data_IF_335890894404
#
_entry.id   IF_335890894404
#
_cell.length_a   1.000
_cell.length_b   1.000
_cell.length_c   1.000
_cell.angle_alpha   90.00
_cell.angle_beta   90.00
_cell.angle_gamma   90.00
#
_symmetry.space_group_name_H-M   'P 1'
#
loop_
_entity.id
_entity.type
_entity.pdbx_description
1 polymer ?
#
# COMPACT_ATOMS: atom_id res chain seq x y z
N UNK A 1 7.31 -14.70 0.48
CA UNK A 1 7.35 -14.13 1.60
C UNK A 1 6.36 -12.74 1.59
N UNK A 2 6.62 -11.82 0.44
CA UNK A 2 5.91 -10.37 0.70
C UNK A 2 4.82 -10.90 0.42
N UNK A 3 4.32 -11.75 -0.33
CA UNK A 3 2.81 -12.05 -0.75
C UNK A 3 2.25 -12.50 0.43
N UNK A 4 2.99 -13.64 1.42
CA UNK A 4 2.59 -14.00 2.28
C UNK A 4 2.48 -13.06 3.48
N UNK A 5 2.95 -12.03 3.78
CA UNK A 5 2.88 -11.21 5.09
C UNK A 5 1.60 -10.46 3.98
N UNK A 6 1.90 -9.98 3.43
CA UNK A 6 0.93 -9.04 2.23
C UNK A 6 -0.94 -9.39 2.95
N UNK A 7 -0.52 -10.64 2.51
CA UNK A 7 -1.76 -11.45 3.32
C UNK A 7 -2.41 -11.30 4.40
N UNK A 8 -1.46 -11.16 5.49
CA UNK A 8 -1.83 -10.93 6.68
C UNK A 8 -1.85 -9.53 6.62
N UNK A 9 -1.61 -8.67 6.31
CA UNK A 9 -1.46 -7.44 6.66
C UNK A 9 -3.18 -6.85 5.98
N UNK A 10 -3.53 -7.38 4.67
CA UNK A 10 -5.13 -6.86 4.38
C UNK A 10 -5.66 -7.77 5.34
N UNK A 11 -5.87 -8.81 5.69
CA UNK A 11 -6.47 -8.99 7.29
C UNK A 11 -6.75 -8.47 8.57
N UNK A 12 -5.69 -8.14 8.70
CA UNK A 12 -5.43 -7.11 10.22
C UNK A 12 -5.96 -5.85 9.30
N UNK A 13 -5.71 -5.15 8.65
CA UNK A 13 -6.62 -4.06 7.86
C UNK A 13 -7.76 -4.11 7.42
N UNK A 14 -8.17 -4.67 7.32
CA UNK A 14 -9.68 -5.60 7.62
C UNK A 14 -10.17 -5.42 9.00
N UNK A 15 -9.85 -6.09 9.87
CA UNK A 15 -9.90 -6.01 11.26
C UNK A 15 -10.48 -4.46 11.73
N UNK A 16 -9.14 -3.84 11.71
CA UNK A 16 -8.52 -2.29 12.04
C UNK A 16 -9.44 -1.57 11.41
N UNK A 17 -10.40 -1.63 10.46
CA UNK A 17 -11.39 -1.21 9.87
C UNK A 17 -13.09 -1.38 10.32
N UNK A 18 -12.94 -2.50 10.86
CA UNK A 18 -14.31 -2.50 11.33
C UNK A 18 -14.04 -2.58 13.42
N UNK A 19 -12.63 -1.93 13.54
CA UNK A 19 -12.58 -1.74 15.08
C UNK A 19 -13.59 0.31 14.99
N UNK A 20 -13.66 0.55 13.56
CA UNK A 20 -14.15 2.10 13.50
C UNK A 20 -13.25 2.69 14.44
N UNK A 21 -13.85 4.09 15.00
CA UNK A 21 -13.22 4.69 16.25
C UNK A 21 -12.82 4.57 17.32
N UNK A 22 -13.51 3.21 17.92
CA UNK A 22 -13.51 2.92 19.52
C UNK A 22 -11.78 1.59 19.29
N UNK A 23 -11.52 2.38 18.40
CA UNK A 23 -9.63 1.46 18.90
C UNK A 23 -9.34 2.15 19.75
N UNK A 24 -8.73 1.16 20.79
CA UNK A 24 -7.58 1.25 22.05
C UNK A 24 -6.38 0.23 22.13
N UNK A 25 -5.44 0.57 22.84
CA UNK A 25 -4.56 -0.15 23.20
C UNK A 25 -4.88 -1.78 23.21
N UNK A 26 -5.96 -2.09 24.36
CA UNK A 26 -6.64 -3.92 23.85
C UNK A 26 -7.19 -4.15 22.49
N UNK A 27 -7.35 -3.10 21.68
CA UNK A 27 -7.60 -4.32 20.54
C UNK A 27 -6.56 -4.04 19.54
N UNK A 28 -5.81 -3.29 19.78
CA UNK A 28 -4.54 -3.32 19.16
C UNK A 28 -3.29 -4.38 19.87
N UNK A 29 -3.33 -4.61 21.17
CA UNK A 29 -2.71 -5.66 21.28
C UNK A 29 -3.13 -7.20 21.20
N UNK A 30 -4.95 -7.27 21.26
CA UNK A 30 -4.91 -8.63 20.67
C UNK A 30 -5.08 -8.65 19.29
N UNK A 31 -5.00 -7.75 17.95
CA UNK A 31 -4.72 -7.97 16.60
C UNK A 31 -3.36 -8.20 16.62
N UNK A 32 -2.59 -7.56 16.83
CA UNK A 32 -0.69 -7.87 17.57
C UNK A 32 -0.58 -9.72 17.78
N UNK A 33 -1.36 -10.15 18.75
CA UNK A 33 -1.26 -11.72 19.77
C UNK A 33 -1.79 -12.73 18.57
N UNK A 34 -2.81 -12.17 17.99
CA UNK A 34 -3.62 -13.06 16.84
C UNK A 34 -2.25 -12.97 15.48
N UNK A 35 -1.76 -12.70 15.39
CA UNK A 35 -0.46 -12.23 14.11
C UNK A 35 0.18 -13.03 14.35
N UNK A 36 0.69 -12.76 15.50
CA UNK A 36 2.53 -13.46 15.83
C UNK A 36 2.60 -15.15 15.71
N UNK A 37 1.44 -15.94 16.07
CA UNK A 37 1.87 -17.32 15.67
C UNK A 37 2.41 -17.34 14.20
N UNK A 38 1.47 -16.73 13.31
CA UNK A 38 0.93 -16.44 11.98
C UNK A 38 2.80 -15.98 11.32
N UNK A 39 3.23 -15.36 12.30
CA UNK A 39 4.75 -14.59 11.39
C UNK A 39 5.62 -14.42 12.71
N UNK A 40 6.09 -13.62 13.49
CA UNK A 40 6.62 -13.08 14.42
C UNK A 40 5.76 -12.08 14.92
N UNK A 41 6.72 -12.01 16.37
CA UNK A 41 6.14 -10.56 17.15
C UNK A 41 6.70 -9.03 16.41
N UNK A 42 8.15 -9.07 15.99
CA UNK A 42 8.43 -8.03 15.40
C UNK A 42 7.70 -7.54 13.79
N UNK A 43 6.81 -9.16 13.14
CA UNK A 43 6.23 -8.74 12.04
C UNK A 43 4.44 -8.44 12.10
N UNK A 44 4.37 -9.18 13.17
CA UNK A 44 3.18 -8.52 13.31
C UNK A 44 2.77 -7.23 14.42
N UNK A 45 3.84 -6.58 15.09
CA UNK A 45 4.11 -5.10 15.57
C UNK A 45 3.67 -3.93 13.86
N UNK A 46 4.60 -5.14 13.45
CA UNK A 46 5.13 -4.22 11.59
C UNK A 46 3.86 -3.63 10.97
N UNK A 47 3.15 -5.16 11.23
CA UNK A 47 1.58 -5.14 10.03
C UNK A 47 0.87 -4.51 10.81
N UNK A 48 0.47 -4.11 12.51
CA UNK A 48 -0.51 -3.70 13.18
C UNK A 48 -0.22 -2.44 13.41
N UNK A 49 0.81 -1.74 12.99
CA UNK A 49 1.38 -0.84 12.86
C UNK A 49 0.54 0.67 11.40
N UNK A 50 1.51 -0.52 10.60
CA UNK A 50 1.05 -0.03 8.89
C UNK A 50 -0.13 -0.15 8.87
N UNK A 51 -1.06 -1.16 9.55
CA UNK A 51 -3.15 -1.00 9.16
C UNK A 51 -3.33 0.15 10.11
N UNK A 52 -2.77 0.23 10.80
CA UNK A 52 -3.46 1.28 12.02
C UNK A 52 -2.99 2.69 10.99
N UNK A 53 -1.66 3.09 10.62
CA UNK A 53 -1.57 4.27 9.86
C UNK A 53 -2.00 4.62 8.69
N UNK A 54 -2.81 3.43 7.84
CA UNK A 54 -3.63 3.14 6.56
C UNK A 54 -5.07 3.79 7.14
N UNK A 55 -4.91 2.91 8.19
CA UNK A 55 -6.56 3.69 8.54
C UNK A 55 -6.59 4.99 9.27
N UNK A 56 -5.49 5.91 9.52
CA UNK A 56 -5.61 7.27 10.12
C UNK A 56 -5.32 7.91 8.86
N UNK A 57 -4.41 7.57 8.25
CA UNK A 57 -4.36 8.22 6.44
C UNK A 57 -5.45 8.44 6.00
N UNK A 58 -6.48 7.69 6.10
CA UNK A 58 -7.83 7.59 5.20
C UNK A 58 -8.58 8.17 6.16
N UNK A 59 -8.90 8.58 7.24
CA UNK A 59 -9.76 9.28 7.69
C UNK A 59 -9.38 10.53 7.50
N UNK A 60 -8.27 11.39 7.38
CA UNK A 60 -7.68 12.76 7.36
C UNK A 60 -8.01 12.87 5.65
N UNK A 61 -7.56 11.85 5.07
CA UNK A 61 -8.39 11.87 3.38
C UNK A 61 -9.83 12.12 3.44
N UNK A 62 -10.56 11.46 4.40
CA UNK A 62 -11.69 11.63 4.25
C UNK A 62 -12.54 13.00 4.70
N UNK A 63 -11.60 13.49 5.65
CA UNK A 63 -12.17 14.95 5.91
C UNK A 63 -11.44 15.71 4.71
N UNK A 64 -10.93 15.81 4.42
CA UNK A 64 -9.89 16.47 3.32
C UNK A 64 -11.05 16.82 2.41
N UNK A 65 -11.89 15.70 1.32
CA UNK A 65 -12.05 14.85 0.55
C UNK A 65 -14.06 16.16 1.21
N UNK A 66 -14.27 15.81 2.46
CA UNK A 66 -15.81 16.33 2.80
C UNK A 66 -15.41 17.76 2.80
N UNK A 67 -14.38 18.75 3.25
CA UNK A 67 -13.99 20.01 3.04
C UNK A 67 -14.10 20.20 1.83
N UNK A 68 -13.11 19.78 0.44
CA UNK A 68 -13.29 19.91 -0.89
C UNK A 68 -15.16 19.96 -1.20
N UNK A 69 -15.79 18.67 -0.65
CA UNK A 69 -17.50 19.03 -1.26
C UNK A 69 -18.24 20.18 -0.89
N UNK A 70 -17.78 20.35 0.46
CA UNK A 70 -18.13 21.56 1.14
C UNK A 70 -18.06 23.11 0.28
N UNK A 71 -16.89 22.79 -0.40
CA UNK A 71 -16.32 24.26 -1.29
C UNK A 71 -16.81 23.72 -2.39
N UNK A 72 -16.97 22.89 -2.70
CA UNK A 72 -17.54 22.90 -4.33
C UNK A 72 -19.28 22.55 -4.15
N UNK A 73 -19.96 22.87 -3.16
CA UNK A 73 -21.56 22.92 -3.03
C UNK A 73 -21.72 24.73 -2.58
N UNK A 74 -20.70 24.97 -1.44
CA UNK A 74 -20.73 26.35 -1.57
C UNK A 74 -20.57 27.23 -3.35
N UNK A 75 -19.75 26.85 -3.95
CA UNK A 75 -19.13 27.37 -4.83
C UNK A 75 -20.03 27.34 -6.05
N UNK A 76 -20.67 26.07 -5.94
CA UNK A 76 -22.07 25.96 -6.99
C UNK A 76 -23.27 26.71 -6.56
N UNK A 77 -23.72 26.66 -5.28
CA UNK A 77 -24.89 27.34 -4.69
C UNK A 77 -24.71 28.71 -4.86
N UNK A 78 -23.71 29.86 -4.65
CA UNK A 78 -23.33 30.75 -4.72
C UNK A 78 -23.71 31.07 -6.09
N UNK A 79 -22.80 30.60 -7.39
CA UNK A 79 -23.49 30.62 -8.62
C UNK A 79 -24.74 30.76 -9.04
N UNK A 80 -25.39 29.97 -8.47
CA UNK A 80 -26.96 29.19 -8.87
C UNK A 80 -27.93 30.25 -8.39
N UNK A 81 -27.48 31.37 -7.02
CA UNK A 81 -28.39 32.48 -6.64
C UNK A 81 -28.35 33.53 -7.54
N UNK A 82 -27.34 33.95 -8.59
CA UNK A 82 -26.98 34.93 -9.18
C UNK A 82 -27.69 34.93 -10.37
N UNK A 83 -28.21 35.91 -10.94
CA UNK A 83 -29.07 36.17 -11.86
C UNK A 83 -28.03 35.58 -13.14
N UNK A 84 -28.56 34.42 -14.50
CA UNK A 84 -27.74 33.98 -15.47
C UNK A 84 -27.69 35.32 -16.65
N UNK A 85 -26.22 35.32 -16.54
CA UNK A 85 -25.11 35.68 -17.14
C UNK A 85 -24.73 37.16 -16.26
N UNK A 86 -25.01 37.15 -15.20
CA UNK A 86 -24.15 37.96 -14.33
C UNK A 86 -22.94 37.95 -14.15
N UNK A 87 -21.81 39.32 -14.52
CA UNK A 87 -20.33 38.96 -14.56
C UNK A 87 -20.20 38.86 -13.45
N UNK A 88 -18.77 38.33 -12.73
CA UNK A 88 -17.92 38.55 -11.42
C UNK A 88 -17.55 39.44 -11.34
N UNK A 89 -16.93 39.56 -10.50
CA UNK A 89 -15.75 40.45 -10.07
C UNK A 89 -14.30 40.04 -10.03
N UNK A 90 -13.43 41.02 -9.51
CA UNK A 90 -11.62 40.10 -9.82
C UNK A 90 -11.67 39.14 -8.85
N UNK A 91 -12.91 38.83 -7.90
CA UNK A 91 -12.75 38.52 -6.39
C UNK A 91 -13.64 37.29 -6.20
N UNK A 92 -14.48 37.29 -7.30
CA UNK A 92 -15.91 36.59 -7.19
C UNK A 92 -16.48 35.65 -8.51
N UNK A 93 -16.93 34.68 -8.31
CA UNK A 93 -17.23 34.29 -9.77
C UNK A 93 -18.72 34.72 -10.31
N UNK A 94 -18.94 35.24 -11.36
CA UNK A 94 -19.94 35.46 -11.62
C UNK A 94 -21.54 34.43 -11.61
N UNK A 95 -22.11 34.81 -12.10
CA UNK A 95 -23.74 33.71 -12.76
C UNK A 95 -23.03 32.97 -13.64
N UNK A 96 -23.77 31.93 -14.03
CA UNK A 96 -23.45 30.73 -15.30
C UNK A 96 -24.03 31.75 -16.27
N UNK A 97 -23.54 31.20 -17.55
CA UNK A 97 -23.71 32.07 -18.62
C UNK A 97 -25.20 31.63 -19.65
N UNK A 98 -25.35 30.87 -19.23
CA UNK A 98 -27.03 30.49 -19.76
C UNK A 98 -27.78 29.88 -18.72
N UNK A 99 -28.98 29.46 -19.20
CA UNK A 99 -30.17 28.73 -18.63
C UNK A 99 -29.34 27.11 -18.40
N UNK A 100 -29.25 26.57 -19.82
CA UNK A 100 -28.58 25.35 -19.92
C UNK A 100 -27.73 25.14 -19.17
N UNK A 101 -26.82 26.28 -19.03
CA UNK A 101 -25.32 25.89 -17.80
C UNK A 101 -26.23 25.55 -16.86
N UNK A 102 -27.01 26.34 -16.39
CA UNK A 102 -27.44 26.80 -14.62
C UNK A 102 -28.51 25.59 -14.65
N UNK A 103 -29.12 25.02 -15.56
CA UNK A 103 -30.31 23.69 -15.38
C UNK A 103 -29.17 22.64 -14.97
N UNK A 104 -28.10 22.17 -15.97
CA UNK A 104 -27.14 21.09 -15.72
C UNK A 104 -26.13 21.64 -14.27
N UNK A 105 -25.71 22.48 -13.45
CA UNK A 105 -24.80 22.95 -12.55
C UNK A 105 -26.26 22.41 -11.47
N UNK A 106 -27.68 23.23 -11.17
CA UNK A 106 -28.57 23.04 -10.41
C UNK A 106 -28.98 20.91 -10.14
N UNK A 107 -28.88 20.62 -11.07
CA UNK A 107 -28.41 18.90 -11.21
C UNK A 107 -27.26 18.74 -10.37
N UNK A 108 -26.44 19.37 -10.69
CA UNK A 108 -24.96 18.64 -10.05
C UNK A 108 -24.87 19.23 -8.67
N UNK A 109 -25.54 20.35 -8.32
CA UNK A 109 -25.73 20.48 -6.76
C UNK A 109 -26.42 19.41 -6.07
N UNK A 110 -27.40 19.02 -6.50
CA UNK A 110 -27.91 17.84 -5.80
C UNK A 110 -27.15 16.63 -5.75
N UNK A 111 -26.56 16.14 -6.72
CA UNK A 111 -25.69 15.31 -7.02
C UNK A 111 -24.11 15.29 -5.99
N UNK A 112 -24.05 16.64 -5.32
CA UNK A 112 -22.99 17.20 -4.78
C UNK A 112 -23.55 17.26 -3.40
N UNK A 113 -24.30 17.70 -2.81
CA UNK A 113 -24.87 17.45 -1.72
C UNK A 113 -25.36 15.88 -1.35
N UNK A 114 -25.77 15.42 -1.91
CA UNK A 114 -25.70 13.83 -1.97
C UNK A 114 -24.86 13.53 -1.25
N UNK A 115 -23.53 13.36 -2.37
CA UNK A 115 -22.58 13.14 -2.08
C UNK A 115 -21.43 13.45 -0.58
N UNK A 116 -22.27 14.92 -0.51
CA UNK A 116 -21.50 15.48 0.89
C UNK A 116 -22.55 14.92 2.23
N UNK A 117 -23.25 14.30 2.18
CA UNK A 117 -24.13 13.67 3.06
C UNK A 117 -23.66 12.85 3.38
N UNK A 118 -23.82 11.47 2.40
CA UNK A 118 -22.94 9.97 2.62
C UNK A 118 -21.82 10.69 3.26
N UNK A 119 -20.62 11.16 2.74
CA UNK A 119 -19.11 11.22 3.31
C UNK A 119 -19.55 11.69 4.82
N UNK A 120 -20.34 12.50 5.67
CA UNK A 120 -20.97 12.77 6.55
C UNK A 120 -20.81 11.67 7.27
N UNK A 121 -22.26 11.39 7.16
CA UNK A 121 -22.95 10.04 7.61
C UNK A 121 -21.53 8.43 7.58
N UNK A 122 -20.79 8.51 6.73
CA UNK A 122 -19.60 7.82 6.90
C UNK A 122 -18.52 8.30 8.22
N UNK A 123 -18.34 9.78 8.12
CA UNK A 123 -17.46 10.03 8.48
C UNK A 123 -17.78 9.71 10.45
N UNK A 124 -19.07 10.16 10.10
CA UNK A 124 -19.46 9.94 12.05
C UNK A 124 -19.72 8.12 12.23
N UNK A 125 -19.69 7.47 11.48
CA UNK A 125 -19.97 6.12 11.68
C UNK A 125 -18.89 5.36 12.01
N UNK A 126 -17.40 6.12 11.40
CA UNK A 126 -15.92 5.50 11.70
C UNK A 126 -15.84 4.90 10.38
N UNK A 127 -16.13 5.09 9.31
CA UNK A 127 -16.07 3.89 8.79
C UNK A 127 -15.04 4.66 7.67
N UNK A 128 -14.24 3.55 7.27
CA UNK A 128 -13.44 4.52 6.03
C UNK A 128 -13.33 3.34 5.53
N UNK A 129 -12.81 3.60 3.49
CA UNK A 129 -12.80 2.45 2.76
C UNK A 129 -10.94 2.97 1.87
N UNK A 130 -10.31 1.42 2.35
CA UNK A 130 -8.88 1.52 2.48
C UNK A 130 -8.79 0.89 1.25
N UNK A 131 -7.75 0.78 -0.18
CA UNK A 131 -7.97 -0.61 -0.65
C UNK A 131 -5.94 -1.09 -0.82
N UNK A 132 -5.96 -1.88 -0.49
CA UNK A 132 -4.72 -2.06 -0.63
C UNK A 132 -3.82 -2.49 -1.88
N UNK A 133 -3.08 -2.30 -2.44
CA UNK A 133 -2.80 -2.15 -3.82
C UNK A 133 -3.25 -0.84 -4.95
N UNK A 134 -3.96 -0.42 -4.16
CA UNK A 134 -4.77 1.24 -4.80
C UNK A 134 -5.59 0.94 -5.54
N UNK A 135 -6.95 2.16 -4.58
CA UNK A 135 -7.65 2.30 -5.52
C UNK A 135 -7.58 2.32 -6.91
N UNK A 136 -6.50 3.00 -8.01
CA UNK A 136 -6.80 3.06 -8.98
C UNK A 136 -6.31 1.44 -9.98
N UNK A 137 -5.05 0.78 -9.33
CA UNK A 137 -5.56 -0.81 -10.00
C UNK A 137 -6.84 -0.90 -9.34
N UNK A 138 -7.51 -1.23 -8.44
CA UNK A 138 -9.10 -2.06 -8.60
C UNK A 138 -9.39 -1.23 -9.56
N UNK A 139 -10.04 -0.35 -9.68
CA UNK A 139 -10.66 0.61 -11.18
C UNK A 139 -10.33 0.24 -12.06
N UNK A 140 -9.01 -0.03 -12.27
CA UNK A 140 -8.57 -0.34 -14.20
C UNK A 140 -8.93 -1.71 -14.34
N UNK A 141 -9.29 -2.35 -13.24
CA UNK A 141 -9.71 -4.47 -13.07
C UNK A 141 -11.43 -4.29 -14.21
N UNK A 142 -12.10 -2.89 -14.02
CA UNK A 142 -13.40 -3.06 -14.82
C UNK A 142 -13.45 -2.21 -16.15
N UNK A 143 -12.05 -1.82 -16.63
CA UNK A 143 -11.73 -1.44 -17.61
C UNK A 143 -10.55 -1.55 -18.13
N UNK A 144 -9.71 -2.64 -18.47
CA UNK A 144 -8.48 -3.01 -18.90
C UNK A 144 -8.24 -3.00 -19.79
N UNK A 145 -9.40 -2.90 -21.12
CA UNK A 145 -9.12 -2.61 -22.57
C UNK A 145 -8.68 -1.20 -22.65
N UNK A 146 -9.32 -0.32 -21.94
CA UNK A 146 -8.92 1.09 -22.45
C UNK A 146 -7.86 1.55 -21.50
N UNK A 147 -7.22 0.39 -20.59
CA UNK A 147 -6.16 0.46 -19.79
C UNK A 147 -4.77 -0.30 -20.22
N UNK A 148 -5.19 -0.97 -21.56
CA UNK A 148 -4.01 -1.75 -22.40
C UNK A 148 -3.43 -2.70 -21.64
N UNK A 149 -4.58 -3.64 -20.48
CA UNK A 149 -3.40 -4.24 -19.89
C UNK A 149 -4.53 -5.50 -19.68
N UNK A 150 -3.65 -6.77 -20.09
CA UNK A 150 -3.95 -8.10 -19.95
C UNK A 150 -5.05 -8.56 -17.96
N UNK A 151 -5.58 -9.20 -18.04
CA UNK A 151 -5.98 -9.50 -16.46
C UNK A 151 -5.14 -10.58 -15.72
N UNK A 152 -4.28 -10.87 -16.19
CA UNK A 152 -3.14 -11.39 -15.98
C UNK A 152 -1.93 -10.85 -15.69
N UNK A 153 -1.48 -9.54 -16.42
CA UNK A 153 -0.60 -8.39 -15.95
C UNK A 153 -0.98 -7.66 -14.85
N UNK A 154 -2.70 -7.35 -14.98
CA UNK A 154 -3.16 -6.65 -13.86
C UNK A 154 -3.03 -7.75 -12.54
N UNK A 155 -3.43 -8.63 -12.49
CA UNK A 155 -3.05 -9.59 -11.25
C UNK A 155 -2.22 -9.27 -10.92
N UNK A 156 -0.46 -9.44 -11.45
CA UNK A 156 0.08 -9.91 -10.92
C UNK A 156 1.05 -8.21 -10.41
N UNK A 157 0.34 -7.22 -10.93
CA UNK A 157 0.53 -6.02 -10.38
C UNK A 157 0.23 -6.12 -9.23
N UNK A 158 -1.65 -6.18 -9.56
CA UNK A 158 -2.30 -6.00 -7.97
C UNK A 158 -1.74 -6.87 -6.69
N UNK A 159 -1.27 -7.93 -6.79
CA UNK A 159 -0.40 -8.49 -6.20
C UNK A 159 0.60 -8.06 -5.36
N UNK A 160 1.38 -7.72 -6.38
CA UNK A 160 2.92 -7.25 -5.72
C UNK A 160 2.79 -5.83 -5.47
N UNK A 161 1.65 -4.86 -5.81
CA UNK A 161 1.35 -3.62 -4.84
C UNK A 161 0.49 -3.98 -3.44
N UNK A 162 0.42 -5.41 -3.47
CA UNK A 162 -0.38 -5.92 -2.02
C UNK A 162 1.01 -6.82 -1.07
N UNK A 163 2.39 -6.67 -1.82
CA UNK A 163 3.27 -7.27 -0.87
C UNK A 163 3.55 -6.57 0.35
N UNK A 164 4.07 -7.13 1.45
CA UNK A 164 4.31 -6.78 2.55
C UNK A 164 5.68 -6.76 2.78
N UNK A 165 6.75 -6.17 3.38
CA UNK A 165 7.88 -6.07 3.48
C UNK A 165 7.99 -4.71 4.38
N UNK A 166 8.12 -4.82 5.12
CA UNK A 166 8.28 -3.45 6.03
C UNK A 166 8.62 -3.61 7.30
N UNK A 167 9.65 -3.13 8.13
CA UNK A 167 9.87 -3.05 9.55
C UNK A 167 10.57 -2.11 9.70
N UNK A 168 10.53 -1.21 11.02
CA UNK A 168 10.95 -0.24 11.21
C UNK A 168 11.92 -0.22 12.23
N UNK A 169 13.24 0.31 11.97
CA UNK A 169 14.76 0.64 12.48
C UNK A 169 14.31 0.45 14.05
N UNK A 170 15.78 0.09 14.51
CA UNK A 170 15.55 -0.23 16.12
C UNK A 170 17.19 1.02 16.37
N UNK A 171 16.81 1.76 17.44
CA UNK A 171 17.39 2.47 18.39
C UNK A 171 18.68 1.68 18.62
N UNK A 172 19.64 2.53 18.80
CA UNK A 172 21.19 1.59 18.95
C UNK A 172 21.23 0.62 17.74
N UNK A 173 21.00 0.45 16.95
CA UNK A 173 21.13 -0.91 15.67
C UNK A 173 21.78 -0.05 14.44
N UNK A 174 22.60 -0.28 14.44
CA UNK A 174 23.04 0.25 12.86
C UNK A 174 22.73 -0.81 11.76
N UNK A 175 22.72 -0.61 10.74
CA UNK A 175 22.02 -1.41 9.28
C UNK A 175 20.75 -2.04 9.20
N UNK A 176 19.91 -1.39 9.97
CA UNK A 176 18.13 -1.97 10.52
C UNK A 176 17.67 -2.40 11.77
N UNK A 177 17.45 -3.83 11.44
CA UNK A 177 17.03 -4.65 12.95
C UNK A 177 17.23 -5.95 12.67
N UNK A 178 16.59 -6.40 13.63
CA UNK A 178 16.56 -8.06 14.16
C UNK A 178 15.53 -8.65 12.89
N UNK A 179 15.13 -7.81 11.92
CA UNK A 179 13.66 -8.71 11.10
C UNK A 179 14.52 -8.53 9.64
N UNK A 180 15.08 -7.00 9.69
CA UNK A 180 15.86 -6.84 8.24
C UNK A 180 16.93 -6.46 8.46
N UNK A 181 17.82 -7.06 7.94
CA UNK A 181 19.14 -6.26 8.12
C UNK A 181 20.51 -6.24 6.93
N UNK A 182 20.86 -5.54 6.71
CA UNK A 182 21.85 -5.10 5.45
C UNK A 182 23.29 -4.88 5.96
N UNK A 183 24.09 -5.76 5.81
CA UNK A 183 25.65 -5.83 6.45
C UNK A 183 25.84 -4.55 5.89
N UNK A 184 27.32 -3.96 5.84
CA UNK A 184 27.70 -3.35 5.83
C UNK A 184 28.64 -3.35 3.60
N UNK A 185 28.69 -4.84 3.83
CA UNK A 185 29.25 -5.35 2.92
C UNK A 185 27.93 -5.94 1.71
N UNK A 186 27.15 -5.52 2.43
CA UNK A 186 25.88 -5.62 1.13
C UNK A 186 24.65 -6.97 1.23
N UNK A 187 24.98 -7.67 2.53
CA UNK A 187 24.20 -8.35 2.37
C UNK A 187 22.85 -8.36 3.25
N UNK A 188 21.46 -9.27 2.58
CA UNK A 188 20.58 -8.92 3.28
C UNK A 188 20.10 -10.08 4.01
N UNK A 189 19.94 -9.59 5.25
CA UNK A 189 19.45 -11.05 5.97
C UNK A 189 17.65 -10.48 6.70
N UNK A 190 16.73 -11.87 6.27
CA UNK A 190 15.47 -11.51 6.63
C UNK A 190 15.23 -12.59 7.33
N UNK A 191 14.32 -11.95 8.45
CA UNK A 191 14.25 -13.17 8.86
C UNK A 191 12.04 -13.92 9.04
N UNK A 192 12.47 -15.14 8.65
CA UNK A 192 11.48 -15.62 8.09
C UNK A 192 10.14 -15.74 8.90
N UNK A 193 8.91 -15.98 8.60
CA UNK A 193 7.85 -16.26 9.39
C UNK A 193 8.02 -17.62 9.55
N UNK A 194 7.14 -18.20 10.57
CA UNK A 194 7.82 -19.48 10.64
C UNK A 194 7.04 -20.72 9.57
N UNK A 195 5.87 -20.14 9.22
CA UNK A 195 5.42 -21.02 8.43
C UNK A 195 5.96 -20.98 6.83
N UNK A 196 6.78 -19.73 6.61
CA UNK A 196 8.26 -20.05 5.78
C UNK A 196 9.44 -20.57 5.95
N UNK A 197 9.95 -21.58 7.09
CA UNK A 197 11.23 -21.40 8.24
C UNK A 197 11.57 -22.68 7.15
N UNK A 198 10.67 -23.54 6.04
CA UNK A 198 11.88 -24.33 5.19
C UNK A 198 12.56 -23.69 3.81
N UNK A 199 12.45 -22.25 3.92
CA UNK A 199 12.85 -21.51 2.50
C UNK A 199 14.21 -20.77 3.36
N UNK A 200 14.89 -21.24 4.80
CA UNK A 200 15.68 -20.81 5.33
C UNK A 200 17.01 -21.15 4.38
N UNK A 201 17.89 -20.63 4.45
CA UNK A 201 19.24 -20.63 3.29
C UNK A 201 20.49 -20.48 4.77
N UNK A 202 20.01 -20.09 6.03
CA UNK A 202 20.70 -19.89 7.41
C UNK A 202 20.39 -20.79 8.39
N UNK A 203 21.27 -21.10 8.95
CA UNK A 203 20.90 -22.41 10.40
C UNK A 203 19.59 -21.25 11.76
N UNK A 204 19.61 -20.17 11.58
CA UNK A 204 18.82 -19.50 12.14
C UNK A 204 17.24 -19.45 11.37
N UNK A 205 16.13 -18.66 11.46
CA UNK A 205 15.32 -19.18 10.42
C UNK A 205 15.63 -17.77 9.70
N UNK A 206 16.14 -17.70 8.77
CA UNK A 206 17.21 -16.34 8.34
C UNK A 206 16.99 -16.56 6.68
N UNK A 207 17.08 -15.46 6.16
CA UNK A 207 17.78 -16.15 4.40
C UNK A 207 18.46 -14.81 4.05
N UNK A 208 19.95 -15.04 3.63
CA UNK A 208 21.02 -14.12 3.53
C UNK A 208 21.24 -14.07 1.94
N UNK A 209 21.36 -12.69 1.45
CA UNK A 209 21.32 -12.57 -0.11
C UNK A 209 22.84 -11.57 -0.21
N UNK A 210 23.45 -11.63 -1.05
CA UNK A 210 24.34 -10.54 -1.34
C UNK A 210 23.86 -9.59 -2.45
N UNK A 211 24.36 -8.16 -2.43
CA UNK A 211 24.12 -7.04 -2.72
C UNK A 211 23.58 -6.83 -4.48
N UNK A 212 24.32 -7.27 -5.04
CA UNK A 212 23.97 -7.31 -6.71
C UNK A 212 22.85 -7.32 -7.30
N UNK A 213 21.85 -7.72 -5.99
CA UNK A 213 20.28 -7.78 -6.45
C UNK A 213 19.44 -6.21 -6.23
N UNK A 214 20.35 -5.14 -5.85
CA UNK A 214 19.78 -3.92 -5.44
C UNK A 214 19.61 -3.26 -6.59
N UNK A 215 20.05 -3.10 -7.56
CA UNK A 215 19.76 -2.36 -8.11
C UNK A 215 18.79 -1.89 -9.03
N UNK A 216 17.39 -2.51 -8.93
CA UNK A 216 16.45 -2.48 -9.04
C UNK A 216 15.00 -2.06 -7.85
N UNK A 217 15.56 -1.56 -6.72
CA UNK A 217 15.03 -1.03 -5.48
C UNK A 217 14.90 0.15 -5.49
N UNK A 218 14.88 1.13 -5.81
CA UNK A 218 15.35 2.74 -5.54
C UNK A 218 14.85 3.23 -4.56
N UNK A 219 15.76 3.13 -3.55
CA UNK A 219 15.70 3.90 -2.62
C UNK A 219 15.69 5.52 -2.45
N UNK A 220 14.82 5.51 -1.24
CA UNK A 220 14.81 7.35 -0.78
C UNK A 220 14.80 7.39 0.79
N UNK A 221 15.95 7.94 1.23
CA UNK A 221 15.63 8.40 2.87
C UNK A 221 14.91 8.94 3.13
N UNK A 222 14.00 8.65 3.73
CA UNK A 222 13.20 9.81 4.60
C UNK A 222 12.09 8.93 5.75
N UNK A 223 11.39 10.30 6.79
CA UNK A 223 11.30 9.62 7.94
C UNK A 223 9.98 8.67 7.88
N UNK A 224 9.41 8.20 7.01
CA UNK A 224 8.16 7.22 6.81
C UNK A 224 8.55 6.11 6.05
N UNK A 225 9.39 5.29 6.42
CA UNK A 225 9.77 3.51 6.17
C UNK A 225 10.03 3.86 4.56
N UNK A 226 10.23 2.14 4.49
CA UNK A 226 10.84 1.63 2.82
C UNK A 226 9.43 1.45 1.95
N UNK A 227 9.63 1.97 0.61
CA UNK A 227 8.43 1.94 -0.28
C UNK A 227 9.14 1.84 -1.75
N UNK A 228 9.23 0.65 -2.11
CA UNK A 228 9.48 -0.11 -3.29
C UNK A 228 8.62 1.30 -4.24
N UNK A 229 10.23 1.34 -5.15
CA UNK A 229 9.53 2.45 -6.41
C UNK A 229 9.54 1.92 -7.28
N UNK A 230 9.34 0.65 -7.64
CA UNK A 230 9.24 -0.24 -9.36
C UNK A 230 8.46 -1.77 -9.05
N UNK A 231 7.87 -2.24 -10.21
CA UNK A 231 7.64 -3.39 -10.22
C UNK A 231 8.18 -4.96 -9.58
N UNK A 232 7.74 -5.11 -8.55
CA UNK A 232 8.71 -6.95 -8.07
C UNK A 232 8.54 -7.29 -9.19
N UNK A 233 9.75 -7.87 -9.35
CA UNK A 233 9.78 -8.79 -10.92
C UNK A 233 8.95 -10.10 -10.37
N UNK A 234 8.41 -10.85 -11.43
CA UNK A 234 7.18 -11.95 -11.12
C UNK A 234 7.84 -13.26 -11.10
N UNK A 235 6.92 -14.11 -10.48
CA UNK A 235 7.69 -15.71 -9.83
C UNK A 235 8.54 -16.58 -10.85
N UNK A 236 7.85 -16.19 -11.73
CA UNK A 236 8.85 -17.00 -13.46
C UNK A 236 10.32 -16.64 -12.91
N UNK A 237 10.54 -15.66 -12.52
CA UNK A 237 12.06 -15.20 -12.43
C UNK A 237 13.09 -16.53 -11.34
N UNK A 238 12.11 -16.73 -10.90
CA UNK A 238 12.39 -17.72 -9.46
C UNK A 238 12.52 -18.88 -9.51
N UNK A 239 11.97 -19.06 -10.57
CA UNK A 239 12.26 -21.20 -10.85
C UNK A 239 13.33 -21.22 -11.93
N UNK A 240 13.93 -20.57 -12.77
CA UNK A 240 14.32 -20.61 -14.37
C UNK A 240 15.75 -21.27 -13.66
N UNK A 241 16.41 -20.85 -12.51
CA UNK A 241 17.69 -21.36 -12.21
C UNK A 241 17.96 -22.18 -11.05
N UNK A 242 16.72 -22.41 -10.87
CA UNK A 242 16.89 -23.92 -9.72
C UNK A 242 17.80 -25.52 -10.11
N UNK A 243 17.88 -25.29 -11.60
CA UNK A 243 18.44 -26.49 -11.98
C UNK A 243 19.32 -26.05 -13.15
N UNK A 244 20.76 -25.73 -13.00
CA UNK A 244 21.26 -26.22 -13.29
C UNK A 244 23.14 -27.19 -12.61
N UNK A 245 22.88 -28.50 -12.13
CA UNK A 245 23.53 -28.59 -11.37
C UNK A 245 25.06 -28.70 -11.89
N UNK A 246 25.91 -28.77 -10.83
CA UNK A 246 27.13 -29.55 -10.77
C UNK A 246 27.71 -29.97 -11.89
N UNK A 247 29.32 -28.96 -11.92
CA UNK A 247 30.53 -29.73 -12.27
C UNK A 247 31.50 -29.92 -11.96
N UNK A 248 32.65 -31.09 -11.92
CA UNK A 248 33.35 -31.63 -10.90
C UNK A 248 34.52 -30.85 -11.17
N UNK A 249 34.98 -31.19 -9.95
CA UNK A 249 36.76 -30.96 -9.09
C UNK A 249 37.59 -31.69 -10.76
N UNK A 250 38.51 -31.24 -11.70
CA UNK A 250 39.67 -31.80 -12.10
C UNK A 250 40.87 -32.17 -11.15
N UNK A 251 40.82 -33.78 -11.87
CA UNK A 251 41.72 -34.88 -11.27
C UNK A 251 43.20 -34.30 -11.37
N UNK A 252 44.19 -34.06 -11.29
CA UNK A 252 45.70 -34.19 -11.29
C UNK A 252 46.27 -35.25 -12.05
N UNK A 253 46.73 -35.59 -13.11
CA UNK A 253 46.91 -36.97 -13.66
C UNK A 253 48.84 -36.74 -13.75
N UNK A 254 49.27 -37.97 -13.29
CA UNK A 254 50.49 -38.31 -13.02
C UNK A 254 51.43 -38.31 -14.69
N UNK A 255 52.66 -37.67 -15.24
CA UNK A 255 53.49 -37.94 -16.05
C UNK A 255 54.38 -39.27 -16.52
N UNK A 256 54.42 -39.99 -18.28
CA UNK A 256 54.88 -41.12 -18.59
C UNK A 256 56.01 -41.46 -18.45
N UNK A 257 56.66 -42.58 -18.44
CA UNK A 257 57.84 -43.21 -18.38
C UNK A 257 58.94 -42.77 -17.27
#
# INVERSE_FOLDING_TARGET
MGAYLGSLASRDLAARCRDGVEHCAQTWAARKRELTPMSSSRWAGAITKASHDQWALARRCQRAHMQSLQAGVAAVRYRLSLPVGERGSKKAPGGYRSRQEWHAKSRRLAALEDRLERERAGLEAGRVHVVRGGKRLARIRHNLDAAQLTETAWRQRWEAERWFLQADGESGKRYGNETIRVTPEGEVSIKLPAPLAEYANARTADTSWPAAWGSRIGARSGPTGWRPTGPWPTASTWIRHAGAGTSPRPGRSLPPR
#
